data_IF_810981937141
#
_entry.id   IF_810981937141
#
_cell.length_a   1.000
_cell.length_b   1.000
_cell.length_c   1.000
_cell.angle_alpha   90.00
_cell.angle_beta   90.00
_cell.angle_gamma   90.00
#
_symmetry.space_group_name_H-M   'P 1'
#
loop_
_entity.id
_entity.type
_entity.pdbx_description
1 polymer ?
#
# COMPACT_ATOMS: atom_id res chain seq x y z
N UNK A 1 -4.79 1.43 23.26
CA UNK A 1 -5.52 2.13 21.91
C UNK A 1 -4.48 1.43 20.79
N UNK A 2 -5.17 1.26 19.74
CA UNK A 2 -4.69 1.02 18.47
C UNK A 2 -3.89 1.96 18.18
N UNK A 3 -2.44 1.89 17.27
CA UNK A 3 -1.37 2.85 17.21
C UNK A 3 -1.93 3.15 15.22
N UNK A 4 -2.33 3.24 14.80
CA UNK A 4 -2.18 3.14 13.24
C UNK A 4 -0.87 3.97 12.86
N UNK A 5 -0.59 4.15 11.86
CA UNK A 5 0.39 4.88 10.86
C UNK A 5 -0.22 4.69 9.63
N UNK A 6 -0.80 5.93 9.12
CA UNK A 6 -0.97 5.94 7.77
C UNK A 6 0.26 6.29 6.91
N UNK A 7 1.13 5.77 6.61
CA UNK A 7 2.23 6.45 5.88
C UNK A 7 1.57 6.74 4.36
N UNK A 8 1.61 8.33 4.07
CA UNK A 8 0.84 8.93 3.00
C UNK A 8 -0.16 8.91 2.59
N UNK A 9 -1.33 9.19 3.32
CA UNK A 9 -2.43 10.11 2.94
C UNK A 9 -2.10 11.66 2.74
N UNK A 10 -2.29 11.95 1.45
CA UNK A 10 -2.15 13.77 0.97
C UNK A 10 -2.85 14.10 2.06
N UNK A 11 -3.46 14.16 2.85
CA UNK A 11 -4.09 15.38 3.71
C UNK A 11 -3.51 14.97 4.91
N UNK A 12 -2.44 14.38 5.68
CA UNK A 12 -2.40 14.10 6.74
C UNK A 12 -0.69 15.45 6.58
N UNK A 13 -0.25 14.95 6.23
CA UNK A 13 1.08 15.94 5.90
C UNK A 13 1.21 17.15 4.84
N UNK A 14 0.00 17.69 4.40
CA UNK A 14 0.47 18.83 3.77
C UNK A 14 0.03 18.61 1.97
N UNK A 15 0.23 19.85 1.16
CA UNK A 15 0.00 19.70 -0.69
C UNK A 15 1.65 19.23 -0.70
N UNK A 16 2.09 17.57 -0.71
CA UNK A 16 3.40 16.97 -1.42
C UNK A 16 3.28 15.61 -1.44
N UNK A 17 3.26 14.98 -2.56
CA UNK A 17 2.81 13.55 -2.77
C UNK A 17 3.33 12.39 -2.26
N UNK A 18 2.29 11.60 -2.04
CA UNK A 18 1.60 10.28 -1.13
C UNK A 18 1.93 9.40 -2.01
N UNK A 19 3.15 9.05 -3.19
CA UNK A 19 3.52 7.54 -4.12
C UNK A 19 4.53 7.48 -3.97
N UNK A 20 4.92 6.80 -5.32
CA UNK A 20 6.20 6.22 -6.11
C UNK A 20 6.01 6.67 -7.14
N UNK A 21 7.25 6.55 -7.78
CA UNK A 21 7.60 6.98 -9.22
C UNK A 21 6.74 5.93 -9.84
N UNK A 22 6.15 6.95 -11.09
CA UNK A 22 5.13 6.11 -12.30
C UNK A 22 5.78 5.99 -13.02
N UNK A 23 6.03 5.19 -13.72
CA UNK A 23 6.34 4.56 -14.93
C UNK A 23 6.02 5.25 -16.13
N UNK A 24 4.74 5.68 -16.29
CA UNK A 24 4.15 6.37 -17.10
C UNK A 24 4.39 7.46 -17.39
N UNK A 25 5.15 8.43 -16.75
CA UNK A 25 5.31 9.80 -16.75
C UNK A 25 5.26 10.34 -17.80
N UNK A 26 6.40 9.54 -18.55
CA UNK A 26 6.78 9.78 -20.21
C UNK A 26 5.62 9.97 -20.77
N UNK A 27 4.80 9.29 -21.22
CA UNK A 27 3.41 9.12 -21.48
C UNK A 27 2.74 10.27 -21.44
N UNK A 28 2.37 10.06 -19.79
CA UNK A 28 1.71 11.27 -19.57
C UNK A 28 1.74 12.24 -20.35
N UNK A 29 3.32 13.35 -20.05
CA UNK A 29 3.79 14.06 -20.13
C UNK A 29 3.59 14.46 -21.57
N UNK A 30 3.80 13.37 -22.34
CA UNK A 30 3.79 13.19 -24.15
C UNK A 30 2.69 13.45 -24.65
N UNK A 31 1.22 13.01 -23.80
CA UNK A 31 -0.09 13.24 -23.92
C UNK A 31 -0.76 14.15 -23.46
N UNK A 32 0.34 15.43 -22.59
CA UNK A 32 -0.64 16.20 -22.12
C UNK A 32 -1.28 15.80 -20.89
N UNK A 33 -1.32 14.83 -20.52
CA UNK A 33 -1.48 14.53 -18.86
C UNK A 33 -0.97 15.09 -17.71
N UNK A 34 -1.69 15.22 -16.53
CA UNK A 34 -1.01 15.77 -15.27
C UNK A 34 0.01 14.85 -15.12
N UNK A 35 1.04 15.45 -14.78
CA UNK A 35 1.42 14.22 -13.43
C UNK A 35 2.48 15.61 -13.01
N UNK A 36 3.17 15.08 -11.47
CA UNK A 36 3.48 15.88 -10.52
C UNK A 36 4.71 15.90 -9.81
N UNK A 37 5.64 16.45 -9.75
CA UNK A 37 6.77 16.71 -9.27
C UNK A 37 7.04 15.97 -8.44
N UNK A 38 6.07 16.00 -7.38
CA UNK A 38 6.39 16.10 -5.97
C UNK A 38 5.40 14.43 -5.66
N UNK A 39 5.56 13.72 -6.49
CA UNK A 39 4.80 12.38 -6.55
C UNK A 39 5.36 11.23 -5.38
N UNK A 40 6.53 11.72 -4.90
CA UNK A 40 7.67 11.04 -4.07
C UNK A 40 8.01 11.72 -2.99
N UNK A 41 8.14 11.28 -1.87
CA UNK A 41 7.63 12.03 -0.55
C UNK A 41 9.29 12.55 -0.58
N UNK A 42 8.88 14.07 -0.13
CA UNK A 42 10.38 14.99 0.29
C UNK A 42 10.94 14.35 1.25
N UNK A 43 12.38 14.78 1.50
CA UNK A 43 13.77 14.50 2.74
C UNK A 43 12.39 15.08 3.84
N UNK A 44 12.27 15.93 4.10
CA UNK A 44 11.50 17.16 4.96
C UNK A 44 10.25 15.70 5.82
N UNK A 45 9.31 14.50 4.29
CA UNK A 45 8.64 14.71 4.96
C UNK A 45 8.96 13.14 5.14
N UNK A 46 10.10 12.43 4.90
CA UNK A 46 10.82 11.38 5.13
C UNK A 46 10.91 11.17 6.57
N UNK A 47 12.17 12.67 6.74
CA UNK A 47 12.47 12.99 8.47
C UNK A 47 11.40 13.04 9.38
N UNK A 48 10.00 13.51 8.95
CA UNK A 48 8.87 13.75 9.70
C UNK A 48 8.56 12.52 10.33
N UNK A 49 8.36 11.34 8.94
CA UNK A 49 7.83 10.16 9.61
C UNK A 49 8.41 9.29 10.34
N UNK A 50 10.14 9.33 10.17
CA UNK A 50 11.40 9.00 10.65
C UNK A 50 10.91 9.31 12.27
N UNK A 51 11.00 11.12 12.58
CA UNK A 51 10.90 11.01 13.89
C UNK A 51 9.36 10.71 14.84
N UNK A 52 8.65 11.02 14.01
CA UNK A 52 7.18 10.43 14.66
C UNK A 52 7.37 8.48 15.21
N UNK A 53 7.98 7.77 14.20
CA UNK A 53 8.30 6.93 14.55
C UNK A 53 9.36 5.95 15.54
N UNK A 54 10.59 7.06 16.06
CA UNK A 54 11.08 7.21 17.12
C UNK A 54 10.51 7.57 18.28
N UNK A 55 9.66 8.34 17.97
CA UNK A 55 8.71 8.93 19.34
C UNK A 55 8.09 7.81 20.10
N UNK A 56 8.09 6.59 18.91
CA UNK A 56 6.63 5.63 18.78
C UNK A 56 7.75 3.80 20.00
N UNK A 57 9.13 4.12 19.85
CA UNK A 57 10.00 2.97 19.99
C UNK A 57 9.99 2.14 18.58
N UNK A 58 9.47 2.93 17.58
CA UNK A 58 9.29 2.04 16.20
C UNK A 58 8.22 0.90 16.30
N UNK A 59 6.96 0.98 17.12
CA UNK A 59 5.98 0.15 17.06
C UNK A 59 4.87 0.84 17.06
N UNK A 60 3.99 0.02 16.36
CA UNK A 60 2.69 0.57 15.42
C UNK A 60 2.09 -0.84 15.27
N UNK A 61 0.83 -0.53 15.29
CA UNK A 61 -0.27 -1.70 14.47
C UNK A 61 -0.19 -2.46 13.33
N UNK A 62 -0.53 -1.39 12.66
CA UNK A 62 -0.90 -1.58 10.62
C UNK A 62 -0.26 -0.07 10.00
N UNK A 63 0.12 -0.63 9.09
CA UNK A 63 1.25 0.42 8.21
C UNK A 63 0.28 0.55 7.02
N UNK A 64 0.02 1.44 6.67
CA UNK A 64 -0.25 1.94 5.22
C UNK A 64 0.29 2.92 4.41
N UNK A 65 1.03 2.16 3.18
CA UNK A 65 2.27 3.03 1.94
C UNK A 65 1.15 2.96 0.84
N UNK A 66 1.34 3.74 0.04
CA UNK A 66 0.93 4.06 -1.39
C UNK A 66 1.87 2.61 -2.49
N UNK A 67 3.27 2.46 -2.09
CA UNK A 67 3.76 1.32 -2.54
C UNK A 67 4.33 0.83 -1.30
N UNK A 68 5.25 -0.52 -1.75
CA UNK A 68 6.05 -0.84 -0.30
C UNK A 68 7.50 -0.72 -0.73
N UNK A 69 8.14 -2.15 0.60
CA UNK A 69 9.79 -1.65 0.44
C UNK A 69 9.93 -2.60 -0.43
N UNK A 70 11.38 -2.10 -0.36
CA UNK A 70 11.93 -2.70 -1.95
C UNK A 70 12.62 -3.84 -2.03
N UNK A 71 12.42 -4.87 -1.10
CA UNK A 71 12.36 -5.77 -0.82
C UNK A 71 11.29 -6.85 -1.32
N UNK A 72 10.06 -6.39 -1.42
CA UNK A 72 8.65 -7.21 -1.63
C UNK A 72 8.32 -6.53 -2.56
N UNK A 73 8.97 -6.41 -3.83
CA UNK A 73 8.49 -5.53 -4.84
C UNK A 73 8.03 -6.69 -5.48
N UNK A 74 6.96 -6.76 -6.24
CA UNK A 74 6.16 -7.80 -6.93
C UNK A 74 6.90 -8.25 -8.73
N UNK A 75 8.21 -8.60 -8.76
CA UNK A 75 9.07 -8.23 -10.47
C UNK A 75 8.27 -8.84 -11.25
N UNK A 76 7.63 -9.84 -10.72
CA UNK A 76 6.65 -10.92 -11.63
C UNK A 76 5.38 -10.32 -12.70
N UNK A 77 4.73 -8.92 -11.54
CA UNK A 77 3.79 -7.93 -12.42
C UNK A 77 4.45 -7.05 -13.22
N UNK A 78 5.64 -6.87 -13.20
CA UNK A 78 6.19 -5.87 -14.12
C UNK A 78 6.07 -5.66 -15.40
N UNK A 79 5.43 -4.43 -16.00
CA UNK A 79 5.50 -4.43 -17.35
C UNK A 79 6.52 -4.76 -17.93
N UNK A 80 6.55 -5.57 -19.35
CA UNK A 80 7.64 -6.45 -19.71
C UNK A 80 8.07 -4.89 -21.54
N UNK A 81 9.60 -4.53 -21.40
CA UNK A 81 9.81 -3.92 -22.04
C UNK A 81 10.11 -2.41 -21.00
N UNK A 82 9.67 -2.59 -19.72
CA UNK A 82 10.05 -1.27 -19.10
C UNK A 82 11.92 -1.66 -18.34
N UNK A 83 12.88 -0.67 -18.86
CA UNK A 83 13.86 -0.56 -18.07
C UNK A 83 13.59 -0.25 -16.97
N UNK A 84 14.02 -1.09 -15.99
CA UNK A 84 13.96 -0.61 -14.25
C UNK A 84 15.31 -0.45 -13.83
N UNK A 85 16.04 -0.17 -14.34
CA UNK A 85 17.27 0.62 -14.07
C UNK A 85 16.73 2.30 -14.30
N UNK A 86 15.84 2.77 -15.14
CA UNK A 86 15.33 4.16 -14.90
C UNK A 86 14.49 4.70 -14.35
N UNK A 87 14.22 3.63 -13.28
CA UNK A 87 12.49 3.26 -12.33
C UNK A 87 13.39 4.06 -10.94
N UNK A 88 13.27 5.60 -10.49
CA UNK A 88 13.45 6.15 -9.16
C UNK A 88 13.02 5.46 -7.94
N UNK A 89 13.44 4.43 -7.60
CA UNK A 89 13.14 3.26 -6.51
C UNK A 89 13.55 4.31 -4.89
N UNK A 90 13.23 5.40 -4.74
CA UNK A 90 13.99 6.25 -4.02
C UNK A 90 12.79 5.85 -2.59
N UNK A 91 11.49 5.88 -2.50
CA UNK A 91 10.73 5.72 -2.09
C UNK A 91 10.66 3.85 -1.29
N UNK A 92 10.77 3.39 -2.52
CA UNK A 92 10.82 2.33 -1.71
C UNK A 92 12.06 1.59 -1.35
N UNK A 93 13.33 2.30 -1.62
CA UNK A 93 14.43 2.06 -0.67
C UNK A 93 14.30 2.46 0.95
N UNK A 94 13.49 3.62 1.11
CA UNK A 94 13.25 4.26 2.40
C UNK A 94 12.70 3.39 2.69
N UNK A 95 11.32 3.20 2.47
CA UNK A 95 10.29 1.81 2.65
C UNK A 95 11.26 0.73 3.59
N UNK A 96 11.99 0.46 2.42
CA UNK A 96 12.81 -0.95 3.38
C UNK A 96 13.84 -0.62 4.53
N UNK A 97 14.10 0.39 4.43
CA UNK A 97 14.94 0.97 6.00
C UNK A 97 14.30 1.24 7.03
N UNK A 98 12.82 1.87 6.91
CA UNK A 98 11.78 1.93 7.96
C UNK A 98 11.23 0.27 8.67
N UNK A 99 10.88 -0.45 7.53
CA UNK A 99 10.51 -1.82 7.72
C UNK A 99 11.76 -2.41 8.86
N UNK A 100 12.91 -2.39 8.11
CA UNK A 100 14.08 -2.92 8.99
C UNK A 100 13.98 -2.97 10.71
N UNK A 101 13.59 -1.79 11.26
CA UNK A 101 13.14 -1.20 12.15
C UNK A 101 12.14 -1.29 13.10
N UNK A 102 11.16 -1.36 12.31
CA UNK A 102 9.57 -1.40 12.64
C UNK A 102 8.81 -2.52 13.05
N UNK A 103 8.30 -2.50 14.36
CA UNK A 103 7.89 -3.95 14.82
C UNK A 103 6.47 -3.30 14.49
N UNK A 104 5.82 -4.59 13.48
CA UNK A 104 4.11 -3.96 13.09
C UNK A 104 3.60 -5.70 12.91
N UNK A 105 2.55 -5.38 12.80
CA UNK A 105 1.51 -6.66 12.34
C UNK A 105 1.11 -6.70 11.52
N UNK A 106 0.64 -5.31 10.54
CA UNK A 106 0.14 -5.72 9.02
C UNK A 106 0.97 -4.35 8.62
N UNK A 107 1.14 -4.78 7.03
CA UNK A 107 1.52 -3.61 6.21
C UNK A 107 0.52 -3.74 4.86
N UNK A 108 -0.11 -2.64 4.68
CA UNK A 108 -1.05 -2.73 3.00
C UNK A 108 -0.54 -1.39 2.52
N UNK A 109 -0.35 -1.63 0.87
CA UNK A 109 0.12 -0.93 -0.36
C UNK A 109 -0.73 -1.77 -1.38
N UNK A 110 -0.39 -0.55 -2.11
CA UNK A 110 -1.38 -0.21 -3.57
C UNK A 110 0.13 -0.64 -4.31
N UNK A 111 0.14 0.28 -5.26
CA UNK A 111 0.69 0.84 -6.26
C UNK A 111 1.11 -0.49 -7.73
N UNK A 112 1.21 -1.37 -7.56
CA UNK A 112 1.57 -2.31 -8.52
C UNK A 112 0.17 -2.86 -9.11
N UNK A 113 -0.73 -2.28 -8.80
CA UNK A 113 -2.02 -2.87 -9.10
C UNK A 113 -2.00 -4.50 -9.54
N UNK A 114 -1.79 -5.23 -8.02
CA UNK A 114 -2.19 -6.56 -8.12
C UNK A 114 -2.47 -7.28 -6.54
N UNK A 115 -3.04 -7.78 -6.03
CA UNK A 115 -3.57 -8.54 -4.99
C UNK A 115 -2.42 -9.78 -4.15
N UNK A 116 -1.82 -9.35 -3.65
CA UNK A 116 -0.60 -10.52 -2.98
C UNK A 116 -0.22 -10.47 -1.88
N UNK A 117 -0.27 -11.61 -1.26
CA UNK A 117 0.47 -11.53 0.10
C UNK A 117 1.51 -11.95 0.36
N UNK A 118 2.75 -11.33 1.41
CA UNK A 118 3.70 -11.73 1.32
C UNK A 118 4.00 -11.62 2.94
N UNK A 119 4.33 -12.50 3.84
CA UNK A 119 4.80 -12.33 5.03
C UNK A 119 3.47 -11.29 5.74
N UNK A 120 3.83 -10.15 6.15
CA UNK A 120 2.61 -9.54 7.01
C UNK A 120 2.21 -8.42 6.15
N UNK A 121 2.76 -8.75 4.55
CA UNK A 121 2.13 -7.26 4.01
C UNK A 121 1.20 -7.97 2.71
N UNK A 122 0.21 -6.95 2.17
CA UNK A 122 -0.40 -7.15 1.66
C UNK A 122 -0.72 -5.70 0.56
N UNK A 123 -0.43 -6.54 -0.90
CA UNK A 123 -0.79 -5.95 -1.74
C UNK A 123 -2.42 -5.26 -2.02
N UNK A 124 -2.97 -4.85 -2.05
CA UNK A 124 -4.13 -4.16 -2.13
C UNK A 124 -4.82 -3.27 -4.24
N UNK A 125 -5.44 -4.00 -4.43
CA UNK A 125 -6.00 -3.35 -5.92
C UNK A 125 -7.61 -3.10 -5.76
N UNK A 126 -8.19 -4.24 -6.77
CA UNK A 126 -9.49 -4.69 -6.54
C UNK A 126 -9.94 -4.84 -5.61
N UNK A 127 -9.64 -5.74 -4.14
CA UNK A 127 -9.81 -6.15 -3.36
C UNK A 127 -10.03 -4.97 -1.53
N UNK A 128 -10.88 -5.31 -0.27
CA UNK A 128 -10.67 -4.65 0.60
C UNK A 128 -10.43 -5.63 1.77
N UNK A 129 -9.95 -5.21 2.83
CA UNK A 129 -9.50 -6.07 4.06
C UNK A 129 -10.26 -5.28 5.64
N UNK A 130 -10.97 -6.05 6.00
CA UNK A 130 -11.06 -5.60 7.39
C UNK A 130 -10.35 -5.64 8.02
N UNK A 131 -10.21 -4.46 9.29
CA UNK A 131 -9.01 -4.24 9.99
C UNK A 131 -8.93 -4.57 11.30
N UNK A 132 -9.47 -5.89 11.45
CA UNK A 132 -10.48 -6.07 12.67
C UNK A 132 -9.20 -5.37 14.19
N UNK A 133 -9.77 -5.59 15.30
CA UNK A 133 -8.87 -4.76 16.55
C UNK A 133 -8.31 -6.32 17.13
N UNK A 134 -8.76 -7.32 16.74
CA UNK A 134 -8.98 -8.40 17.14
C UNK A 134 -8.56 -9.82 16.53
N UNK A 135 -8.58 -9.13 15.42
CA UNK A 135 -8.44 -10.77 14.44
C UNK A 135 -6.97 -11.27 13.73
N UNK A 136 -6.80 -12.31 14.59
CA UNK A 136 -4.99 -12.88 13.80
C UNK A 136 -5.57 -12.62 12.24
N UNK A 137 -3.94 -12.75 11.63
CA UNK A 137 -4.15 -13.19 10.22
C UNK A 137 -4.55 -14.57 9.55
N UNK A 138 -4.95 -15.29 11.03
CA UNK A 138 -5.52 -16.74 10.25
C UNK A 138 -6.79 -16.67 10.24
N UNK A 139 -7.39 -16.00 11.33
CA UNK A 139 -8.82 -15.95 11.60
C UNK A 139 -9.38 -14.70 10.40
N UNK A 140 -8.73 -13.30 9.98
CA UNK A 140 -8.76 -12.87 9.15
C UNK A 140 -9.35 -13.29 7.26
N UNK A 141 -8.29 -14.40 7.12
CA UNK A 141 -8.64 -15.59 6.09
C UNK A 141 -9.54 -15.83 5.79
N UNK A 142 -10.13 -16.24 7.03
CA UNK A 142 -10.95 -17.45 6.99
C UNK A 142 -12.60 -16.56 7.32
N UNK A 143 -12.42 -15.07 7.79
CA UNK A 143 -13.48 -14.39 7.62
C UNK A 143 -13.70 -13.90 6.61
N UNK A 144 -12.83 -13.89 5.61
CA UNK A 144 -12.89 -13.22 3.96
C UNK A 144 -13.18 -14.05 3.28
N UNK A 145 -12.16 -15.42 3.30
CA UNK A 145 -12.99 -16.51 2.37
C UNK A 145 -14.29 -17.54 2.87
N UNK A 146 -14.75 -16.26 4.29
CA UNK A 146 -16.36 -16.71 4.66
C UNK A 146 -17.23 -15.95 3.87
N UNK A 147 -17.02 -14.68 3.66
CA UNK A 147 -17.88 -13.63 2.74
C UNK A 147 -17.62 -13.78 1.26
N UNK A 148 -16.39 -14.07 0.73
CA UNK A 148 -17.00 -14.65 -0.31
C UNK A 148 -17.38 -16.06 -0.95
N UNK A 149 -17.31 -16.89 0.39
CA UNK A 149 -18.80 -17.84 -0.14
C UNK A 149 -20.17 -17.18 -0.41
N UNK A 150 -20.56 -16.20 1.04
CA UNK A 150 -21.43 -15.58 0.76
C UNK A 150 -22.15 -14.94 -0.32
N UNK A 151 -21.26 -14.52 -0.99
CA UNK A 151 -21.07 -13.71 -2.41
C UNK A 151 -21.63 -14.42 -3.39
N UNK A 152 -20.66 -15.30 -3.37
CA UNK A 152 -21.08 -16.44 -4.42
C UNK A 152 -22.29 -17.11 -4.17
N UNK A 153 -22.54 -17.32 -3.29
CA UNK A 153 -23.89 -17.73 -2.85
C UNK A 153 -25.36 -17.31 -3.13
N UNK A 154 -25.39 -15.36 -2.88
CA UNK A 154 -25.79 -14.63 -3.53
C UNK A 154 -25.90 -14.10 -4.36
N UNK A 155 -25.08 -14.41 -5.40
CA UNK A 155 -24.57 -13.95 -6.65
C UNK A 155 -25.94 -15.88 -7.49
N UNK A 156 -25.08 -16.71 -7.05
CA UNK A 156 -26.36 -17.75 -7.51
C UNK A 156 -27.76 -17.75 -7.43
N UNK A 157 -27.94 -17.07 -6.06
CA UNK A 157 -29.35 -16.81 -6.27
C UNK A 157 -30.19 -15.72 -6.99
N UNK A 158 -29.84 -15.10 -7.16
CA UNK A 158 -29.60 -13.93 -8.75
C UNK A 158 -30.37 -12.54 -7.80
N UNK A 159 -29.34 -12.13 -6.65
CA UNK A 159 -29.36 -11.26 -5.86
C UNK A 159 -28.18 -10.18 -6.30
N UNK A 160 -29.28 -9.19 -6.90
CA UNK A 160 -27.80 -7.95 -7.67
C UNK A 160 -28.06 -6.31 -6.26
N UNK A 161 -26.64 -5.95 -5.94
CA UNK A 161 -26.05 -5.23 -5.25
C UNK A 161 -27.41 -4.03 -5.48
N UNK A 162 -28.28 -4.24 -6.09
CA UNK A 162 -29.65 -3.25 -6.54
C UNK A 162 -30.55 -3.11 -5.21
N UNK A 163 -30.63 -4.14 -5.16
CA UNK A 163 -31.99 -4.67 -4.02
C UNK A 163 -31.78 -4.62 -2.48
N UNK A 164 -30.51 -3.77 -1.90
CA UNK A 164 -29.54 -3.24 -0.93
C UNK A 164 -30.22 -1.85 -1.14
#
# INVERSE_FOLDING_TARGET
>A
PFHYISFLSVHQFGKGGSGAYSIDKHYRLAMGYGWWPDEQPSPQVKKKVERVLEERNWQVDVVFSHTCPLKYEPVEVFLPGIDQSTVDKSTEEWLDTIESKLHYERWYCGHYHTEKRVDKLRFMFEDYALLPHTLSIEEEKALIAKMERQAEMMEALGWDEEDI
#
